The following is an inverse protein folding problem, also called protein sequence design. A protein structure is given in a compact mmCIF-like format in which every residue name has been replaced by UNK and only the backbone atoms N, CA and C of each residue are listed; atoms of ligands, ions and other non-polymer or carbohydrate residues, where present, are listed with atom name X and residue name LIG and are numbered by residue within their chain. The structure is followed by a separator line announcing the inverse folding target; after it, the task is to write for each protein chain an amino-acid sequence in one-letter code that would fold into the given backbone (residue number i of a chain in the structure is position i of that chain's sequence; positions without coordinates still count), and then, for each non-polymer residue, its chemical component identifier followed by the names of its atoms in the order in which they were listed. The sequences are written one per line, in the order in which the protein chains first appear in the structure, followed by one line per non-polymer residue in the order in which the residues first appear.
data_IF_226544416868
#
_entry.id   IF_226544416868
#
_cell.length_a   1.000
_cell.length_b   1.000
_cell.length_c   1.000
_cell.angle_alpha   90.00
_cell.angle_beta   90.00
_cell.angle_gamma   90.00
#
_symmetry.space_group_name_H-M   'P 1'
#
loop_
_entity.id
_entity.type
_entity.pdbx_description
1 polymer ?
#
# COMPACT_ATOMS: atom_id res chain seq x y z
N UNK A 1 3.97 0.88 19.65
CA UNK A 1 4.72 -0.01 18.48
C UNK A 1 5.06 0.29 17.35
N UNK A 2 6.34 -0.28 16.71
CA UNK A 2 6.47 0.36 14.91
C UNK A 2 6.72 -0.56 14.03
N UNK A 3 5.78 0.04 13.31
CA UNK A 3 6.06 -0.92 11.63
C UNK A 3 6.94 -0.13 10.29
N UNK A 4 7.42 -0.86 10.01
CA UNK A 4 8.08 -0.51 8.84
C UNK A 4 7.63 -1.01 7.44
N UNK A 5 7.03 -0.52 6.86
CA UNK A 5 5.90 -0.88 5.41
C UNK A 5 7.00 -0.24 4.30
N UNK A 6 7.35 -1.33 3.44
CA UNK A 6 8.31 -1.20 2.31
C UNK A 6 7.40 -1.41 1.01
N UNK A 7 6.85 -0.65 0.53
CA UNK A 7 6.19 -0.58 -0.67
C UNK A 7 7.01 -0.67 -1.82
N UNK A 8 6.72 -2.18 -2.75
CA UNK A 8 7.49 -2.37 -4.00
C UNK A 8 6.51 -2.53 -4.81
N UNK A 9 6.68 -2.69 -6.06
CA UNK A 9 6.10 -3.33 -7.27
C UNK A 9 5.55 -4.40 -7.09
N UNK A 10 5.72 -5.04 -6.27
CA UNK A 10 5.17 -6.59 -6.20
C UNK A 10 4.27 -6.65 -5.06
N UNK A 11 4.39 -5.73 -4.46
CA UNK A 11 4.11 -5.57 -3.16
C UNK A 11 2.13 -6.12 -2.82
N UNK A 12 1.38 -5.35 -3.87
CA UNK A 12 0.13 -5.53 -4.13
C UNK A 12 -0.42 -6.56 -4.70
N UNK A 13 0.76 -7.22 -5.40
CA UNK A 13 0.39 -9.19 -5.55
C UNK A 13 -0.38 -9.88 -4.82
N UNK A 14 0.48 -9.46 -3.63
CA UNK A 14 0.27 -10.44 -2.60
C UNK A 14 -1.16 -9.84 -1.24
N UNK A 15 -1.98 -10.94 -1.58
CA UNK A 15 -3.40 -10.45 -0.50
C UNK A 15 -2.82 -10.50 0.82
N UNK A 16 -1.78 -11.13 1.52
CA UNK A 16 -1.53 -11.04 2.48
C UNK A 16 -0.85 -9.85 2.82
N UNK A 17 0.16 -8.93 2.11
CA UNK A 17 0.88 -8.01 2.23
C UNK A 17 -0.22 -6.68 2.74
N UNK A 18 -1.35 -6.87 1.23
CA UNK A 18 -2.59 -5.96 1.58
C UNK A 18 -3.44 -6.05 2.79
N UNK A 19 -4.11 -7.52 3.41
CA UNK A 19 -4.21 -7.59 4.25
C UNK A 19 -3.56 -7.09 5.84
N UNK A 20 -2.21 -7.52 5.73
CA UNK A 20 -1.38 -6.50 6.73
C UNK A 20 -1.34 -5.19 6.37
N UNK A 21 -1.43 -4.74 5.74
CA UNK A 21 -1.16 -3.65 5.54
C UNK A 21 -2.47 -2.76 6.32
N UNK A 22 -3.93 -3.79 6.14
CA UNK A 22 -5.26 -2.81 6.39
C UNK A 22 -5.31 -2.76 8.36
N UNK A 23 -4.83 -3.72 8.84
CA UNK A 23 -4.54 -4.08 9.79
C UNK A 23 -3.70 -2.93 10.49
N UNK A 24 -2.45 -2.48 10.02
CA UNK A 24 -1.50 -2.12 10.47
C UNK A 24 -1.97 -0.65 10.72
N UNK A 25 -2.64 -0.08 9.50
CA UNK A 25 -3.54 1.19 9.40
C UNK A 25 -4.19 0.87 10.32
N UNK A 26 -5.27 0.64 10.28
CA UNK A 26 -5.80 0.15 11.74
C UNK A 26 -5.70 0.59 12.99
N UNK A 27 -4.32 -0.43 13.01
CA UNK A 27 -3.73 -0.13 14.34
C UNK A 27 -3.00 1.41 14.87
N UNK A 28 -2.61 1.62 13.52
CA UNK A 28 -2.24 3.38 13.27
C UNK A 28 -3.20 4.35 13.94
N UNK A 29 -4.38 4.19 13.51
CA UNK A 29 -5.74 5.18 13.73
C UNK A 29 -6.16 5.21 15.40
N UNK A 30 -6.25 3.33 15.78
CA UNK A 30 -7.42 2.96 17.10
C UNK A 30 -5.88 3.34 18.31
N UNK A 31 -4.89 2.81 17.99
CA UNK A 31 -4.01 2.56 18.94
C UNK A 31 -2.51 3.20 18.90
N UNK A 32 -2.88 4.45 17.87
CA UNK A 32 -1.01 5.30 17.91
C UNK A 32 -0.34 5.05 17.26
N UNK A 33 -0.45 3.41 16.55
CA UNK A 33 0.75 2.73 16.04
C UNK A 33 1.36 3.87 15.21
N UNK A 34 3.02 3.70 14.98
CA UNK A 34 3.77 4.57 14.45
C UNK A 34 3.61 3.72 13.19
N UNK A 35 3.86 4.07 12.39
CA UNK A 35 4.29 3.54 10.87
C UNK A 35 5.12 4.48 10.24
N UNK A 36 6.10 3.65 9.46
CA UNK A 36 7.08 4.60 8.32
C UNK A 36 7.10 3.81 7.23
N UNK A 37 6.69 4.06 6.32
CA UNK A 37 6.68 3.87 4.86
C UNK A 37 8.08 3.32 4.11
N UNK A 38 8.59 2.91 3.61
CA UNK A 38 9.42 2.91 2.51
C UNK A 38 8.80 2.59 0.98
N UNK A 39 9.28 3.55 -0.06
CA UNK A 39 8.50 3.71 -1.30
C UNK A 39 9.89 3.27 -2.08
N UNK A 40 10.12 1.61 -2.17
CA UNK A 40 11.25 0.87 -2.78
C UNK A 40 10.61 0.74 -4.36
N UNK A 41 11.28 1.82 -5.60
CA UNK A 41 11.14 1.80 -6.89
C UNK A 41 9.78 1.80 -7.10
N UNK A 42 9.00 2.73 -6.18
CA UNK A 42 7.86 2.81 -6.67
C UNK A 42 7.59 4.72 -5.97
N UNK A 43 6.60 4.66 -6.92
CA UNK A 43 5.82 6.48 -6.43
C UNK A 43 4.62 6.73 -5.80
N UNK A 44 5.60 7.11 -4.52
CA UNK A 44 4.14 7.52 -3.55
C UNK A 44 3.36 7.69 -4.10
N UNK A 45 2.92 8.86 -5.12
CA UNK A 45 1.78 9.80 -6.17
C UNK A 45 1.49 8.98 -6.77
N UNK A 46 2.01 8.18 -7.83
CA UNK A 46 1.15 7.39 -8.82
C UNK A 46 0.69 5.84 -8.84
N UNK A 47 1.77 5.83 -7.46
CA UNK A 47 1.97 4.07 -7.76
C UNK A 47 0.89 3.99 -6.27
N UNK A 48 1.06 4.53 -5.19
CA UNK A 48 0.37 4.14 -3.96
C UNK A 48 -0.77 5.15 -3.53
N UNK A 49 -0.61 6.51 -3.99
CA UNK A 49 -2.12 7.30 -3.55
C UNK A 49 -3.05 7.33 -4.51
N UNK A 50 -2.73 6.93 -6.05
CA UNK A 50 -3.66 6.35 -7.05
C UNK A 50 -3.72 5.19 -7.45
N UNK A 51 -3.33 4.06 -6.79
CA UNK A 51 -2.91 2.61 -7.21
C UNK A 51 -4.24 1.89 -7.98
N UNK A 52 -5.39 2.80 -8.30
CA UNK A 52 -6.32 1.81 -9.58
C UNK A 52 -6.35 2.34 -10.69
N UNK A 53 -5.66 3.42 -10.71
CA UNK A 53 -5.90 4.18 -11.78
C UNK A 53 -4.87 3.91 -12.88
N UNK A 54 -3.69 3.79 -12.38
CA UNK A 54 -2.34 3.78 -13.58
C UNK A 54 -1.26 3.53 -12.40
N UNK A 55 -0.20 3.22 -12.74
CA UNK A 55 1.20 2.31 -12.19
C UNK A 55 1.42 0.96 -11.85
N UNK A 56 2.18 0.71 -11.24
CA UNK A 56 2.77 -1.25 -10.93
C UNK A 56 1.62 -1.84 -10.07
N UNK A 57 0.68 -0.74 -9.46
CA UNK A 57 -0.41 -2.00 -8.81
C UNK A 57 -1.79 -2.11 -9.50
N UNK A 58 -1.77 -1.40 -10.55
CA UNK A 58 -3.09 -1.47 -11.66
C UNK A 58 -3.75 -2.61 -11.85
N UNK A 59 -2.30 -3.31 -12.21
CA UNK A 59 -2.60 -5.01 -12.88
C UNK A 59 -3.00 -5.90 -11.79
N UNK A 60 -2.29 -5.65 -10.50
CA UNK A 60 -2.56 -6.59 -9.47
C UNK A 60 -4.04 -6.15 -8.55
N UNK A 61 -4.47 -4.97 -8.64
CA UNK A 61 -5.63 -4.86 -7.85
C UNK A 61 -7.07 -5.02 -8.94
N UNK A 62 -6.81 -4.70 -10.30
CA UNK A 62 -7.84 -5.27 -11.53
C UNK A 62 -7.75 -6.85 -11.21
N UNK A 63 -6.96 -7.53 -11.04
CA UNK A 63 -6.39 -8.91 -10.89
C UNK A 63 -7.52 -9.50 -9.93
N UNK A 64 -7.58 -8.43 -8.65
CA UNK A 64 -8.03 -8.74 -7.56
C UNK A 64 -9.67 -8.65 -7.19
N UNK A 65 -10.13 -7.41 -8.05
CA UNK A 65 -11.33 -7.28 -7.98
C UNK A 65 -12.20 -8.09 -8.83
N UNK A 66 -11.52 -8.63 -9.58
CA UNK A 66 -12.11 -10.26 -10.27
C UNK A 66 -11.83 -11.30 -9.08
N UNK A 67 -11.40 -11.35 -8.22
CA UNK A 67 -11.13 -12.53 -7.56
C UNK A 67 -12.00 -12.11 -6.24
N UNK A 68 -12.11 -11.11 -5.17
CA UNK A 68 -12.17 -10.66 -4.02
C UNK A 68 -13.65 -9.92 -4.04
N UNK A 69 -14.15 -9.96 -2.91
CA UNK A 69 -15.52 -9.33 -2.62
C UNK A 69 -15.03 -7.49 -2.78
N UNK A 70 -15.85 -7.04 -3.05
CA UNK A 70 -15.65 -5.13 -3.23
C UNK A 70 -15.20 -4.59 -1.97
N UNK A 71 -15.79 -5.03 -1.04
CA UNK A 71 -15.18 -4.19 0.05
C UNK A 71 -13.57 -4.71 0.79
N UNK A 72 -13.46 -5.84 0.05
CA UNK A 72 -12.00 -6.09 0.83
C UNK A 72 -11.11 -5.10 -0.47
N UNK A 73 -11.65 -5.34 -1.43
CA UNK A 73 -10.36 -4.36 -2.36
C UNK A 73 -10.82 -3.14 -2.12
N UNK A 74 -11.50 -2.47 -1.79
CA UNK A 74 -11.78 -1.35 -1.42
C UNK A 74 -10.84 -0.95 0.00
N UNK A 75 -10.99 -1.75 1.13
CA UNK A 75 -10.19 -1.39 1.81
C UNK A 75 -8.75 -1.41 1.75
N UNK A 76 -8.37 -2.09 0.95
CA UNK A 76 -6.89 -2.72 0.07
C UNK A 76 -6.44 -1.17 -0.56
N UNK A 77 -7.44 -0.63 -1.48
CA UNK A 77 -7.20 0.65 -2.14
C UNK A 77 -7.32 1.68 -0.78
N UNK A 78 -8.13 1.49 0.28
CA UNK A 78 -8.01 2.80 1.02
C UNK A 78 -6.71 2.79 2.08
N UNK A 79 -6.05 1.57 2.13
CA UNK A 79 -4.86 1.71 2.74
C UNK A 79 -3.73 1.72 2.27
N UNK A 80 -3.94 1.48 1.06
CA UNK A 80 -2.31 1.95 -0.25
C UNK A 80 -2.58 3.83 0.07
N UNK A 81 -3.72 4.20 -0.21
CA UNK A 81 -4.16 5.46 -0.34
C UNK A 81 -3.57 6.18 0.88
N UNK A 82 -3.88 5.68 2.29
CA UNK A 82 -4.05 6.11 3.57
C UNK A 82 -2.66 6.38 3.71
N UNK A 83 -1.36 5.22 3.62
CA UNK A 83 0.11 5.62 4.11
C UNK A 83 0.60 5.97 3.07
N UNK A 84 0.50 6.20 1.54
CA UNK A 84 0.60 7.20 0.55
C UNK A 84 1.23 8.81 1.32
N UNK A 85 -0.04 8.95 2.55
CA UNK A 85 0.08 10.18 3.15
C UNK A 85 0.90 10.26 4.07
N UNK A 86 1.51 9.68 4.36
CA UNK A 86 2.70 9.44 5.55
C UNK A 86 4.12 9.81 4.97
N UNK A 87 4.47 10.65 5.49
CA UNK A 87 5.97 10.80 5.35
C UNK A 87 7.02 9.72 5.33
N UNK A 88 7.92 9.16 4.57
CA UNK A 88 8.38 7.98 4.62
C UNK A 88 9.87 8.86 3.33
N UNK A 89 10.48 7.37 3.13
CA UNK A 89 11.98 7.20 2.21
C UNK A 89 11.33 6.82 0.67
N UNK A 90 11.75 7.41 -0.54
CA UNK A 90 12.03 6.97 -1.63
C UNK A 90 12.96 6.80 -1.82
N UNK A 91 13.16 5.63 -2.29
CA UNK A 91 14.06 4.74 -2.69
C UNK A 91 14.43 4.08 -4.60
N UNK A 92 14.98 5.16 -5.27
CA UNK A 92 14.93 5.04 -6.90
C UNK A 92 16.30 4.29 -6.75
N UNK A 93 16.82 3.49 -7.35
CA UNK A 93 18.03 3.25 -8.10
C UNK A 93 19.02 4.26 -7.98
N UNK A 94 20.08 3.94 -6.53
CA UNK A 94 21.66 4.53 -6.86
C UNK A 94 22.40 3.62 -7.81
N UNK A 95 22.10 4.38 -9.20
CA UNK A 95 23.49 4.07 -10.09
C UNK A 95 23.30 2.41 -11.09
#
# INVERSE_FOLDING_TARGET
MLSIVVLSGGYASSEYCLDELVKIMNCRKENGHRVFPVFYKVSPDEDVADPSSSGVYKADLDRHKRRHSYERVASWIHALRSISQISGWVIHDHT
#
